data_IF_261555496735
#
_entry.id   IF_261555496735
#
_cell.length_a   1.000
_cell.length_b   1.000
_cell.length_c   1.000
_cell.angle_alpha   90.00
_cell.angle_beta   90.00
_cell.angle_gamma   90.00
#
_symmetry.space_group_name_H-M   'P 1'
#
loop_
_entity.id
_entity.type
_entity.pdbx_description
1 polymer ?
#
# COMPACT_ATOMS: atom_id res chain seq x y z
N UNK A 1 92.51 32.15 1.66
CA UNK A 1 93.51 32.39 1.10
C UNK A 1 93.43 33.39 0.10
N UNK A 2 93.69 34.52 1.08
CA UNK A 2 94.27 35.99 -0.15
C UNK A 2 92.99 36.27 -0.83
N UNK A 3 92.62 37.48 0.25
CA UNK A 3 93.51 39.03 0.08
C UNK A 3 93.43 39.56 -1.19
N UNK A 4 92.44 41.38 -1.54
CA UNK A 4 92.79 42.01 -1.36
C UNK A 4 93.62 42.53 -2.22
N UNK A 5 93.49 43.56 -3.01
CA UNK A 5 93.02 45.12 -2.89
C UNK A 5 92.36 45.85 -3.59
N UNK A 6 91.40 47.27 -3.22
CA UNK A 6 91.74 48.56 -3.41
C UNK A 6 92.15 49.16 -3.69
N UNK A 7 92.23 50.21 -4.55
CA UNK A 7 92.21 51.83 -4.83
C UNK A 7 91.55 52.09 -6.73
N UNK A 8 90.39 53.12 -6.68
CA UNK A 8 91.34 54.59 -6.45
C UNK A 8 90.82 55.13 -7.70
N UNK A 9 90.22 56.57 -7.88
CA UNK A 9 90.72 57.57 -7.97
C UNK A 9 89.16 57.79 -8.96
N UNK A 10 88.20 58.71 -8.63
CA UNK A 10 88.17 60.09 -8.38
C UNK A 10 88.25 60.51 -9.70
N UNK A 11 87.02 61.50 -9.26
CA UNK A 11 87.09 62.90 -10.03
C UNK A 11 86.92 62.81 -11.73
N UNK A 12 85.58 63.11 -12.25
CA UNK A 12 85.98 64.40 -13.42
C UNK A 12 84.16 64.98 -13.17
N UNK A 13 84.04 65.91 -12.36
CA UNK A 13 82.94 67.26 -12.11
C UNK A 13 82.29 67.54 -13.42
N UNK A 14 81.19 68.19 -13.63
CA UNK A 14 80.71 69.12 -13.96
C UNK A 14 79.51 68.81 -15.20
N UNK A 15 78.74 69.45 -15.20
CA UNK A 15 78.01 70.49 -16.09
C UNK A 15 77.01 69.23 -16.90
N UNK A 16 75.90 68.83 -17.36
CA UNK A 16 74.84 69.55 -18.47
C UNK A 16 73.20 69.64 -17.11
N UNK A 17 72.93 71.25 -17.23
CA UNK A 17 71.85 72.09 -16.31
C UNK A 17 70.85 71.41 -17.87
N UNK A 18 70.16 70.26 -18.14
CA UNK A 18 69.59 70.43 -18.99
C UNK A 18 67.86 70.63 -18.48
N UNK A 19 67.00 71.59 -19.23
CA UNK A 19 65.44 72.23 -18.73
C UNK A 19 64.80 71.12 -18.77
N UNK A 20 64.51 70.88 -17.30
CA UNK A 20 62.85 70.30 -17.34
C UNK A 20 61.97 70.99 -17.45
N UNK A 21 61.30 70.74 -18.59
CA UNK A 21 59.84 71.17 -18.39
C UNK A 21 59.44 70.91 -17.47
N UNK A 22 57.91 71.48 -16.83
CA UNK A 22 56.89 70.97 -16.32
C UNK A 22 56.20 70.28 -16.74
N UNK A 23 55.92 69.14 -17.02
CA UNK A 23 55.15 67.81 -17.61
C UNK A 23 53.61 68.54 -16.96
N UNK A 24 52.96 68.86 -17.90
CA UNK A 24 51.81 69.48 -17.52
C UNK A 24 50.86 67.67 -17.48
N UNK A 25 50.35 68.32 -16.15
CA UNK A 25 49.68 67.14 -15.74
C UNK A 25 48.54 67.32 -16.17
N UNK A 26 47.96 67.04 -17.60
CA UNK A 26 46.46 66.67 -18.11
C UNK A 26 45.77 65.85 -17.00
N UNK A 27 44.04 66.96 -16.50
CA UNK A 27 43.34 66.47 -15.61
C UNK A 27 43.03 65.14 -15.63
N UNK A 28 43.42 64.05 -15.01
CA UNK A 28 42.97 62.70 -15.15
C UNK A 28 41.28 62.87 -15.35
N UNK A 29 40.95 62.50 -16.58
CA UNK A 29 39.50 62.96 -16.76
C UNK A 29 38.94 60.97 -16.34
N UNK A 30 38.55 61.28 -14.73
CA UNK A 30 38.06 60.16 -14.41
C UNK A 30 36.57 59.84 -15.31
N UNK A 31 37.01 58.20 -15.96
CA UNK A 31 36.16 57.87 -16.83
C UNK A 31 34.48 57.67 -16.33
N UNK A 32 33.54 58.35 -16.88
CA UNK A 32 32.36 58.32 -16.59
C UNK A 32 32.19 56.84 -15.74
N UNK A 33 31.45 56.19 -15.02
CA UNK A 33 31.35 54.53 -14.68
C UNK A 33 29.99 54.04 -16.12
N UNK A 34 30.78 52.77 -16.75
CA UNK A 34 30.13 52.64 -17.68
C UNK A 34 28.26 52.32 -16.95
N UNK A 35 27.32 53.10 -17.95
CA UNK A 35 26.16 52.67 -17.70
C UNK A 35 25.90 51.23 -17.76
N UNK A 36 25.10 50.65 -17.55
CA UNK A 36 25.59 48.92 -16.98
C UNK A 36 23.50 48.91 -16.69
N UNK A 37 23.18 48.00 -17.70
CA UNK A 37 21.75 48.07 -17.27
C UNK A 37 21.35 46.43 -16.29
N UNK A 38 20.34 47.18 -15.34
CA UNK A 38 20.13 45.78 -14.57
C UNK A 38 19.05 45.52 -14.64
N UNK A 39 18.63 44.24 -14.71
CA UNK A 39 17.33 43.60 -14.57
C UNK A 39 17.58 42.81 -12.57
N UNK A 40 16.36 42.97 -12.43
CA UNK A 40 15.60 42.28 -11.15
C UNK A 40 15.62 40.99 -11.62
N UNK A 41 16.45 40.28 -10.77
CA UNK A 41 15.92 38.71 -10.69
C UNK A 41 15.29 38.09 -10.72
N UNK A 42 14.58 37.41 -11.21
CA UNK A 42 13.26 36.45 -11.64
C UNK A 42 13.16 35.40 -10.66
N UNK A 43 12.05 35.68 -9.65
CA UNK A 43 11.77 34.96 -8.75
C UNK A 43 10.79 33.91 -9.08
N UNK A 44 11.30 32.78 -9.00
CA UNK A 44 10.36 31.64 -9.28
C UNK A 44 10.21 30.69 -8.79
N UNK A 45 9.22 29.78 -7.91
CA UNK A 45 8.63 29.08 -6.90
C UNK A 45 9.02 27.82 -7.85
N UNK A 46 10.05 27.35 -7.51
CA UNK A 46 10.10 25.70 -7.99
C UNK A 46 9.74 24.41 -7.18
N UNK A 47 8.87 23.18 -7.76
CA UNK A 47 8.87 22.63 -6.30
C UNK A 47 9.70 21.47 -7.23
N UNK A 48 10.83 21.47 -5.93
CA UNK A 48 11.53 20.18 -6.29
C UNK A 48 10.82 18.61 -6.04
N UNK A 49 11.64 18.14 -6.95
CA UNK A 49 10.86 16.64 -6.93
C UNK A 49 12.20 15.49 -6.86
N UNK A 50 11.76 14.23 -6.51
CA UNK A 50 12.48 13.33 -6.03
C UNK A 50 11.80 12.17 -6.83
N UNK A 51 12.83 11.33 -7.98
CA UNK A 51 12.55 10.46 -8.35
C UNK A 51 12.69 8.98 -7.83
N UNK A 52 11.67 8.44 -7.79
CA UNK A 52 11.95 7.02 -7.58
C UNK A 52 11.47 5.83 -8.08
N UNK A 53 12.41 4.58 -8.55
CA UNK A 53 11.62 3.53 -9.53
C UNK A 53 11.07 2.35 -8.28
N UNK A 54 10.00 2.34 -8.68
CA UNK A 54 8.93 0.91 -8.09
C UNK A 54 8.04 -0.35 -8.74
N UNK A 55 7.19 -0.55 -8.21
CA UNK A 55 6.27 -1.64 -9.07
C UNK A 55 5.03 -1.63 -8.41
N UNK A 56 4.28 -1.83 -9.54
CA UNK A 56 2.81 -1.69 -8.81
C UNK A 56 2.56 -3.11 -8.00
N UNK A 57 1.49 -3.28 -6.49
CA UNK A 57 1.18 -4.58 -5.75
C UNK A 57 -0.23 -4.03 -5.78
N UNK A 58 -0.88 -5.64 -5.99
CA UNK A 58 -2.48 -5.57 -4.86
C UNK A 58 -2.53 -5.40 -3.68
N UNK A 59 -3.33 -4.86 -3.34
CA UNK A 59 -3.83 -4.47 -2.04
C UNK A 59 -4.12 -5.81 -1.16
N UNK A 60 -5.23 -6.28 -1.30
CA UNK A 60 -5.60 -7.48 -1.46
C UNK A 60 -4.79 -8.72 -2.37
N UNK A 61 -4.75 -9.69 -1.77
CA UNK A 61 -4.60 -10.82 -2.40
C UNK A 61 -4.87 -12.54 -1.70
N UNK A 62 -5.68 -13.21 -2.14
CA UNK A 62 -6.75 -13.97 -1.58
C UNK A 62 -6.50 -15.56 -2.42
N UNK A 63 -6.37 -16.33 -1.62
CA UNK A 63 -6.18 -17.46 -1.87
C UNK A 63 -7.16 -18.47 -1.54
N UNK A 64 -8.42 -18.26 -2.51
CA UNK A 64 -9.47 -18.65 -1.86
C UNK A 64 -9.62 -20.44 -1.58
N UNK A 65 -9.90 -21.11 -0.61
CA UNK A 65 -9.68 -22.32 -0.24
C UNK A 65 -11.55 -22.94 -0.05
N UNK A 66 -11.95 -24.22 0.12
CA UNK A 66 -12.82 -24.86 -0.12
C UNK A 66 -13.14 -24.64 1.55
N UNK A 67 -14.15 -24.50 2.14
CA UNK A 67 -14.51 -24.52 3.82
C UNK A 67 -14.92 -26.11 4.14
N UNK A 68 -15.44 -26.53 3.09
CA UNK A 68 -16.35 -27.99 2.89
C UNK A 68 -15.53 -28.87 1.99
N UNK A 69 -15.39 -30.30 2.27
CA UNK A 69 -15.29 -31.47 1.99
C UNK A 69 -16.36 -31.53 1.04
N UNK A 70 -16.26 -32.04 -0.45
CA UNK A 70 -17.15 -32.68 -0.94
C UNK A 70 -16.56 -32.45 -2.74
N UNK A 71 -17.42 -32.69 -3.62
CA UNK A 71 -17.33 -32.67 -5.22
C UNK A 71 -17.74 -31.30 -5.39
N UNK A 72 -16.85 -30.89 -6.20
CA UNK A 72 -16.98 -30.07 -7.51
C UNK A 72 -18.02 -29.93 -8.32
N UNK A 73 -19.21 -29.20 -8.15
CA UNK A 73 -20.31 -29.30 -9.35
C UNK A 73 -20.35 -28.69 -10.57
N UNK A 74 -19.89 -27.08 -9.97
CA UNK A 74 -20.42 -25.62 -10.67
C UNK A 74 -18.99 -24.78 -10.85
N UNK A 75 -18.96 -24.45 -11.39
CA UNK A 75 -17.66 -23.03 -11.63
C UNK A 75 -18.95 -22.07 -12.51
N UNK A 76 -18.86 -20.94 -12.04
CA UNK A 76 -19.11 -20.13 -12.18
C UNK A 76 -18.71 -18.56 -12.97
N UNK A 77 -17.69 -19.09 -13.42
CA UNK A 77 -16.82 -17.33 -13.52
C UNK A 77 -15.89 -17.85 -14.57
N UNK A 78 -15.51 -16.88 -15.59
CA UNK A 78 -14.21 -17.41 -16.38
C UNK A 78 -12.96 -16.75 -16.01
N UNK A 79 -11.86 -17.65 -16.34
CA UNK A 79 -10.45 -17.15 -15.79
C UNK A 79 -10.58 -15.91 -16.18
N UNK A 80 -9.77 -14.90 -15.19
CA UNK A 80 -9.64 -13.65 -15.32
C UNK A 80 -10.85 -12.62 -15.25
N UNK A 81 -12.10 -13.04 -15.05
CA UNK A 81 -13.00 -12.01 -14.66
C UNK A 81 -13.12 -11.17 -13.76
N UNK A 82 -13.22 -10.29 -13.72
CA UNK A 82 -13.67 -9.31 -13.08
C UNK A 82 -15.28 -9.68 -11.85
N UNK A 83 -14.88 -9.64 -10.38
CA UNK A 83 -15.80 -10.50 -9.67
C UNK A 83 -16.17 -9.11 -8.23
N UNK A 84 -17.16 -9.36 -8.10
CA UNK A 84 -17.81 -8.70 -6.63
C UNK A 84 -17.50 -9.44 -5.72
N UNK A 85 -17.27 -8.83 -4.02
CA UNK A 85 -17.88 -9.50 -3.30
C UNK A 85 -18.80 -10.33 -3.04
N UNK A 86 -18.94 -11.44 -2.35
CA UNK A 86 -20.53 -12.05 -2.57
C UNK A 86 -21.03 -13.05 -3.71
N UNK A 87 -20.31 -12.63 -4.75
CA UNK A 87 -20.16 -13.43 -6.29
C UNK A 87 -19.95 -14.91 -5.87
N UNK A 88 -20.96 -15.70 -5.96
CA UNK A 88 -20.50 -17.39 -6.47
C UNK A 88 -19.71 -17.31 -7.21
N UNK A 89 -18.24 -18.27 -7.12
CA UNK A 89 -17.76 -18.70 -7.61
C UNK A 89 -17.53 -20.38 -7.99
N UNK A 90 -17.79 -21.06 -7.00
CA UNK A 90 -17.78 -23.01 -7.71
C UNK A 90 -18.88 -22.77 -6.23
N UNK A 91 -19.63 -24.35 -6.58
CA UNK A 91 -20.66 -24.62 -6.21
C UNK A 91 -20.38 -26.37 -5.56
N UNK A 92 -19.91 -26.77 -4.79
CA UNK A 92 -20.15 -27.62 -4.43
C UNK A 92 -21.38 -28.44 -3.68
N UNK A 93 -21.27 -29.88 -4.03
CA UNK A 93 -22.12 -30.59 -4.13
C UNK A 93 -22.97 -30.37 -3.13
N UNK A 94 -24.13 -29.50 -2.67
CA UNK A 94 -25.06 -29.30 -1.50
C UNK A 94 -26.15 -30.47 -0.99
N UNK A 95 -25.85 -31.61 -1.75
CA UNK A 95 -26.71 -32.67 -1.20
C UNK A 95 -26.82 -33.03 -0.14
N UNK A 96 -25.72 -33.50 -0.07
CA UNK A 96 -25.38 -34.42 1.55
C UNK A 96 -25.88 -33.50 2.97
N UNK A 97 -25.20 -32.10 2.54
CA UNK A 97 -25.55 -31.00 3.23
C UNK A 97 -27.24 -30.73 3.24
N UNK A 98 -28.23 -30.68 2.64
CA UNK A 98 -29.24 -30.09 2.44
C UNK A 98 -29.66 -31.39 3.38
N UNK A 99 -29.39 -32.75 3.04
CA UNK A 99 -30.11 -34.25 4.20
C UNK A 99 -29.59 -33.80 5.32
N UNK A 100 -28.53 -33.37 5.59
CA UNK A 100 -28.05 -33.43 6.59
C UNK A 100 -28.63 -31.91 7.39
N UNK A 101 -29.04 -30.52 7.11
CA UNK A 101 -29.59 -29.95 7.49
C UNK A 101 -31.45 -30.23 7.94
N UNK A 102 -32.13 -31.07 6.75
CA UNK A 102 -33.68 -31.32 7.06
C UNK A 102 -33.27 -32.28 8.04
N UNK A 103 -32.25 -33.08 8.69
CA UNK A 103 -32.26 -34.03 9.80
C UNK A 103 -32.42 -33.23 11.05
N UNK A 104 -31.26 -32.27 10.84
CA UNK A 104 -31.33 -31.16 12.43
C UNK A 104 -32.57 -30.52 12.23
N UNK A 105 -32.82 -29.82 11.11
CA UNK A 105 -34.05 -29.22 11.27
C UNK A 105 -35.42 -30.05 11.91
N UNK A 106 -35.64 -31.24 11.93
CA UNK A 106 -36.46 -32.19 12.55
C UNK A 106 -35.83 -32.62 13.85
N UNK A 107 -35.05 -32.46 14.15
CA UNK A 107 -34.58 -32.82 15.83
C UNK A 107 -34.79 -31.67 16.24
N UNK A 108 -34.64 -30.19 16.04
CA UNK A 108 -34.72 -28.74 16.27
C UNK A 108 -36.45 -28.63 16.50
N UNK A 109 -37.03 -29.25 15.34
CA UNK A 109 -38.39 -29.21 15.92
C UNK A 109 -39.56 -30.20 16.59
N UNK A 110 -38.70 -31.51 16.89
CA UNK A 110 -38.60 -32.20 18.23
C UNK A 110 -38.52 -31.19 19.79
N UNK A 111 -37.72 -30.95 19.98
CA UNK A 111 -36.79 -30.40 21.03
C UNK A 111 -38.21 -29.11 21.23
N UNK A 112 -38.06 -28.29 20.25
CA UNK A 112 -39.33 -27.27 20.20
C UNK A 112 -40.78 -27.85 20.80
N UNK A 113 -41.04 -28.71 20.24
CA UNK A 113 -42.59 -29.23 20.62
C UNK A 113 -42.43 -29.80 22.05
N UNK A 114 -41.21 -30.24 22.43
CA UNK A 114 -41.05 -30.91 24.26
C UNK A 114 -41.20 -30.13 24.96
N UNK A 115 -40.51 -29.11 25.09
CA UNK A 115 -40.76 -27.94 25.35
C UNK A 115 -41.73 -27.08 25.60
N UNK A 116 -42.40 -27.06 24.37
CA UNK A 116 -43.72 -26.13 24.39
C UNK A 116 -44.99 -27.27 25.07
N UNK A 117 -44.62 -28.51 25.20
CA UNK A 117 -45.29 -29.55 26.04
C UNK A 117 -45.02 -29.45 27.41
N UNK A 118 -43.95 -29.52 27.47
CA UNK A 118 -43.29 -29.18 29.13
C UNK A 118 -43.76 -27.89 30.14
N UNK A 119 -43.58 -26.85 29.34
CA UNK A 119 -44.38 -25.89 29.60
C UNK A 119 -45.95 -25.99 30.02
N UNK A 120 -46.91 -26.27 29.34
CA UNK A 120 -48.15 -26.49 29.76
C UNK A 120 -48.19 -27.39 30.82
N UNK A 121 -47.48 -28.84 31.00
CA UNK A 121 -47.78 -29.46 31.83
C UNK A 121 -46.51 -29.28 33.37
N UNK A 122 -46.33 -28.01 32.78
CA UNK A 122 -45.75 -27.02 34.01
C UNK A 122 -46.81 -26.44 34.85
N UNK A 123 -47.68 -25.15 33.89
CA UNK A 123 -48.57 -24.81 34.63
C UNK A 123 -49.88 -25.86 34.96
N UNK A 124 -49.98 -27.37 34.73
CA UNK A 124 -50.96 -28.24 35.58
C UNK A 124 -49.92 -28.53 37.10
N UNK A 125 -49.11 -28.23 36.84
CA UNK A 125 -47.65 -29.06 38.29
C UNK A 125 -47.77 -30.39 37.92
N UNK A 126 -47.82 -30.92 36.62
CA UNK A 126 -46.87 -32.45 36.32
C UNK A 126 -45.87 -32.11 36.51
N UNK A 127 -45.34 -31.66 36.25
CA UNK A 127 -43.47 -31.56 36.43
C UNK A 127 -43.40 -30.56 37.15
N UNK A 128 -41.39 -31.04 37.16
CA UNK A 128 -40.74 -29.98 38.01
C UNK A 128 -40.50 -29.26 37.33
N UNK A 129 -39.48 -27.82 37.94
CA UNK A 129 -38.73 -26.75 37.02
C UNK A 129 -37.42 -27.58 36.42
N UNK A 130 -36.83 -28.63 36.65
CA UNK A 130 -36.05 -28.90 36.43
C UNK A 130 -35.98 -29.42 35.21
N UNK A 131 -37.14 -30.21 34.62
CA UNK A 131 -37.72 -30.95 33.59
C UNK A 131 -37.58 -30.06 32.80
N UNK A 132 -38.46 -28.59 32.88
CA UNK A 132 -38.56 -27.96 32.21
C UNK A 132 -37.11 -27.38 31.52
N UNK A 133 -36.36 -26.84 32.47
CA UNK A 133 -35.08 -26.35 32.50
C UNK A 133 -34.05 -27.15 32.09
N UNK A 134 -34.43 -28.81 31.19
CA UNK A 134 -33.28 -29.61 30.86
C UNK A 134 -34.12 -29.27 29.73
N UNK A 135 -35.68 -29.15 29.08
CA UNK A 135 -36.15 -29.18 27.81
C UNK A 135 -35.68 -28.14 27.00
N UNK A 136 -35.46 -27.03 27.34
CA UNK A 136 -35.26 -26.11 27.27
C UNK A 136 -33.53 -25.82 27.05
N UNK A 137 -32.67 -26.61 27.70
CA UNK A 137 -31.26 -26.61 27.43
C UNK A 137 -31.38 -27.77 26.04
N UNK A 138 -31.81 -29.01 26.41
CA UNK A 138 -31.98 -29.44 24.63
C UNK A 138 -32.45 -28.94 23.30
N UNK A 139 -33.15 -28.07 23.84
CA UNK A 139 -33.45 -26.63 22.56
C UNK A 139 -32.34 -26.30 22.20
N UNK A 140 -31.85 -25.58 22.99
CA UNK A 140 -29.93 -24.54 22.46
C UNK A 140 -29.42 -25.46 22.38
N UNK A 141 -29.23 -26.98 22.41
CA UNK A 141 -28.63 -27.71 21.83
C UNK A 141 -28.72 -27.96 20.58
N UNK A 142 -29.97 -28.39 20.35
CA UNK A 142 -30.47 -28.29 18.91
C UNK A 142 -30.64 -27.21 17.73
N UNK A 143 -30.38 -26.35 18.41
CA UNK A 143 -30.96 -24.89 17.47
C UNK A 143 -29.25 -24.74 17.36
N UNK A 144 -28.37 -24.79 18.17
CA UNK A 144 -26.83 -24.51 17.80
C UNK A 144 -26.25 -25.65 16.74
N UNK A 145 -26.56 -26.77 16.73
CA UNK A 145 -26.37 -27.80 16.11
C UNK A 145 -27.63 -27.46 14.26
N UNK A 146 -28.30 -27.30 14.56
CA UNK A 146 -29.32 -26.49 13.40
C UNK A 146 -28.42 -24.84 12.53
N UNK A 147 -27.52 -24.67 13.39
CA UNK A 147 -27.17 -23.09 12.85
C UNK A 147 -26.10 -23.55 12.24
N UNK A 148 -25.42 -24.34 13.01
CA UNK A 148 -24.30 -25.38 12.30
C UNK A 148 -24.39 -26.02 10.96
N UNK A 149 -25.41 -26.82 10.86
CA UNK A 149 -25.69 -27.45 9.44
C UNK A 149 -26.32 -26.32 8.57
N UNK A 150 -26.90 -25.19 8.58
CA UNK A 150 -27.23 -24.03 7.98
C UNK A 150 -25.52 -23.20 7.33
N UNK A 151 -25.09 -23.16 8.37
CA UNK A 151 -23.53 -22.63 8.26
C UNK A 151 -22.01 -23.51 7.37
N UNK A 152 -23.37 -24.86 7.12
CA UNK A 152 -21.97 -25.60 6.68
C UNK A 152 -22.65 -25.96 5.20
N UNK A 153 -23.74 -26.12 5.09
CA UNK A 153 -24.68 -25.60 3.48
C UNK A 153 -24.75 -24.61 3.08
N UNK A 154 -24.13 -23.39 3.92
CA UNK A 154 -23.61 -21.99 3.32
C UNK A 154 -22.32 -21.97 2.59
N UNK A 155 -21.60 -22.91 2.98
CA UNK A 155 -20.03 -23.02 2.68
C UNK A 155 -20.10 -24.11 1.20
N UNK A 156 -20.63 -24.54 1.35
CA UNK A 156 -21.06 -25.30 0.26
C UNK A 156 -21.32 -24.33 -1.42
N UNK A 157 -21.91 -23.22 -1.58
CA UNK A 157 -21.55 -21.98 -2.11
C UNK A 157 -20.08 -21.02 -2.10
N UNK A 158 -19.49 -21.19 -3.19
CA UNK A 158 -17.65 -20.87 -2.35
C UNK A 158 -18.26 -19.14 -2.98
N UNK A 159 -17.79 -18.16 -2.63
CA UNK A 159 -18.28 -16.62 -2.88
C UNK A 159 -17.01 -15.93 -2.82
N UNK A 160 -16.59 -14.99 -3.57
CA UNK A 160 -15.64 -13.98 -3.80
C UNK A 160 -15.35 -13.22 -1.92
N UNK A 161 -14.18 -13.24 -1.59
CA UNK A 161 -14.54 -12.09 -0.18
C UNK A 161 -13.76 -11.18 -0.30
N UNK A 162 -13.67 -10.31 -1.30
CA UNK A 162 -13.14 -9.25 -2.06
C UNK A 162 -13.72 -9.17 -3.81
N UNK A 163 -13.82 -7.67 -3.89
CA UNK A 163 -13.83 -7.31 -4.88
C UNK A 163 -12.66 -7.21 -5.59
N UNK A 164 -12.70 -7.48 -7.02
CA UNK A 164 -11.22 -7.87 -7.53
C UNK A 164 -10.83 -8.73 -9.33
N UNK A 165 -10.01 -9.41 -9.29
CA UNK A 165 -9.67 -10.45 -10.72
C UNK A 165 -9.82 -11.79 -10.31
N UNK A 166 -10.46 -12.77 -10.64
CA UNK A 166 -9.92 -13.89 -10.52
C UNK A 166 -8.84 -14.99 -10.90
N UNK A 167 -8.07 -15.19 -10.55
CA UNK A 167 -6.80 -16.01 -11.23
C UNK A 167 -8.11 -17.15 -12.35
N UNK A 168 -6.80 -18.21 -13.10
CA UNK A 168 -7.76 -19.16 -13.61
C UNK A 168 -7.75 -20.29 -11.98
N UNK A 169 -8.46 -21.59 -12.43
CA UNK A 169 -8.92 -22.13 -11.41
C UNK A 169 -8.07 -23.20 -11.56
N UNK A 170 -7.71 -23.86 -10.21
CA UNK A 170 -6.40 -25.04 -9.73
C UNK A 170 -7.15 -26.07 -10.12
N UNK A 171 -8.65 -26.60 -9.57
CA UNK A 171 -9.04 -27.31 -10.10
C UNK A 171 -10.62 -27.37 -10.71
N UNK A 172 -10.85 -28.82 -11.51
CA UNK A 172 -11.59 -28.59 -12.50
C UNK A 172 -13.30 -29.52 -11.64
N UNK A 173 -13.90 -29.19 -12.09
CA UNK A 173 -15.62 -29.54 -12.06
C UNK A 173 -15.48 -30.87 -12.23
N UNK A 174 -15.82 -31.85 -11.13
CA UNK A 174 -15.92 -33.40 -11.29
C UNK A 174 -15.07 -33.61 -9.41
N UNK A 175 -13.96 -32.91 -9.48
CA UNK A 175 -12.76 -33.33 -8.67
C UNK A 175 -13.38 -33.39 -7.28
N UNK A 176 -12.76 -33.71 -6.08
CA UNK A 176 -13.21 -33.89 -4.75
C UNK A 176 -12.21 -32.70 -4.30
N UNK A 177 -12.81 -31.72 -3.31
CA UNK A 177 -12.04 -30.93 -2.84
C UNK A 177 -11.80 -31.16 -1.19
N UNK A 178 -10.86 -30.90 -0.58
CA UNK A 178 -10.86 -30.81 1.15
C UNK A 178 -10.65 -29.67 1.49
N UNK A 179 -11.36 -29.63 2.59
CA UNK A 179 -12.04 -28.60 3.88
C UNK A 179 -10.39 -27.65 4.34
N UNK A 180 -10.57 -26.73 3.66
CA UNK A 180 -9.07 -25.62 4.36
C UNK A 180 -7.81 -26.16 3.62
N UNK A 181 -7.85 -27.58 2.87
CA UNK A 181 -6.44 -27.58 2.40
C UNK A 181 -6.32 -27.20 0.64
N UNK A 182 -7.74 -27.30 0.05
CA UNK A 182 -7.84 -26.92 -1.54
C UNK A 182 -7.71 -25.77 -1.99
N UNK A 183 -6.73 -25.23 -2.25
CA UNK A 183 -6.93 -23.96 -3.05
C UNK A 183 -7.84 -23.78 -4.45
N UNK A 184 -8.65 -23.33 -4.79
CA UNK A 184 -9.31 -23.59 -5.95
C UNK A 184 -9.12 -22.09 -7.11
N UNK A 185 -8.85 -21.38 -6.42
CA UNK A 185 -8.62 -20.29 -7.48
C UNK A 185 -7.57 -18.83 -6.23
N UNK A 186 -7.32 -17.74 -7.11
CA UNK A 186 -6.95 -16.54 -6.49
C UNK A 186 -7.59 -15.66 -6.83
N UNK A 187 -7.64 -14.62 -5.91
CA UNK A 187 -8.08 -13.43 -6.54
C UNK A 187 -7.50 -12.25 -5.68
N UNK A 188 -6.93 -11.16 -6.63
CA UNK A 188 -6.32 -9.76 -6.18
C UNK A 188 -7.16 -8.58 -6.42
N UNK A 189 -7.30 -8.02 -5.50
CA UNK A 189 -7.82 -6.27 -6.10
C UNK A 189 -7.01 -5.91 -7.08
N UNK A 190 -7.84 -5.02 -7.84
CA UNK A 190 -7.45 -4.34 -9.08
C UNK A 190 -7.61 -2.72 -8.89
N UNK A 191 -8.40 -2.40 -8.05
CA UNK A 191 -8.67 -0.96 -7.65
C UNK A 191 -9.33 -0.45 -6.49
N UNK A 192 -8.36 0.16 -5.56
CA UNK A 192 -7.30 0.35 -5.92
C UNK A 192 -5.87 -0.51 -6.11
N UNK A 193 -4.97 0.07 -6.26
CA UNK A 193 -3.65 -0.31 -6.04
C UNK A 193 -1.97 -0.08 -5.20
N UNK A 194 -1.56 -0.43 -4.71
CA UNK A 194 -0.12 0.03 -4.15
C UNK A 194 0.73 0.18 -5.42
N UNK A 195 1.17 1.64 -4.91
CA UNK A 195 2.84 1.55 -5.91
C UNK A 195 3.55 1.52 -4.74
N UNK A 196 4.84 0.49 -4.55
CA UNK A 196 5.53 0.22 -4.16
C UNK A 196 6.96 0.28 -4.27
N UNK A 197 7.64 1.65 -3.72
CA UNK A 197 9.20 1.87 -3.95
C UNK A 197 9.76 1.68 -2.85
N UNK A 198 11.39 1.99 -3.16
CA UNK A 198 12.31 2.00 -2.62
C UNK A 198 13.18 3.48 -3.09
N UNK A 199 13.54 3.85 -1.21
CA UNK A 199 13.93 5.25 -0.77
C UNK A 199 15.07 4.94 -0.17
N UNK A 200 16.46 5.64 -0.38
CA UNK A 200 17.90 5.40 0.47
C UNK A 200 17.35 5.95 1.95
N UNK A 201 18.02 5.95 2.73
CA UNK A 201 18.11 5.91 4.15
C UNK A 201 18.35 7.44 4.01
N UNK A 202 19.46 8.13 3.09
CA UNK A 202 19.61 9.76 2.93
C UNK A 202 18.11 10.53 2.82
N UNK A 203 17.11 9.88 1.75
CA UNK A 203 15.98 10.54 1.73
C UNK A 203 15.33 10.89 2.59
N UNK A 204 15.03 9.62 3.46
CA UNK A 204 13.97 9.45 4.72
C UNK A 204 14.59 10.86 5.75
N UNK A 205 15.78 10.90 5.70
CA UNK A 205 16.76 11.60 6.43
C UNK A 205 16.37 13.19 6.20
N UNK A 206 16.11 13.70 4.70
CA UNK A 206 15.93 14.21 4.55
C UNK A 206 14.46 14.83 4.30
N UNK A 207 13.76 14.06 4.24
CA UNK A 207 11.75 14.17 4.66
C UNK A 207 11.65 14.12 6.32
N UNK A 208 12.46 13.68 7.30
CA UNK A 208 12.41 13.75 8.38
C UNK A 208 12.49 15.27 8.89
N UNK A 209 13.75 16.09 8.50
CA UNK A 209 14.45 17.24 8.64
C UNK A 209 13.42 18.50 8.22
N UNK A 210 12.82 17.53 6.46
CA UNK A 210 11.55 18.86 5.85
C UNK A 210 10.55 19.09 7.06
N UNK A 211 10.30 18.17 7.73
CA UNK A 211 8.63 17.56 8.52
C UNK A 211 8.95 18.53 9.78
N UNK A 212 10.26 18.27 10.38
CA UNK A 212 10.85 19.27 12.36
C UNK A 212 10.86 20.37 11.73
N UNK A 213 11.36 21.14 10.33
CA UNK A 213 11.66 22.30 10.28
C UNK A 213 9.70 22.88 9.43
N UNK A 214 9.14 22.20 9.85
CA UNK A 214 7.31 22.63 8.92
C UNK A 214 7.04 22.75 8.03
N UNK A 215 8.49 22.69 6.83
CA UNK A 215 8.66 22.72 5.36
C UNK A 215 7.63 21.80 4.39
N UNK A 216 7.63 20.43 4.89
CA UNK A 216 6.33 19.36 4.35
C UNK A 216 6.05 18.67 5.48
N UNK A 217 4.82 18.21 5.70
CA UNK A 217 4.47 17.29 6.78
C UNK A 217 4.58 16.16 6.10
N UNK A 218 5.06 14.95 7.15
CA UNK A 218 4.89 14.13 7.24
C UNK A 218 4.03 12.85 6.22
N UNK A 219 4.66 11.88 6.05
CA UNK A 219 3.62 10.87 5.24
C UNK A 219 2.92 10.52 5.91
N UNK A 220 3.33 10.00 7.05
CA UNK A 220 2.50 9.05 8.63
C UNK A 220 1.34 10.19 9.13
N UNK A 221 1.59 11.12 8.73
CA UNK A 221 0.44 12.33 9.46
C UNK A 221 -0.71 12.72 8.19
N UNK A 222 0.10 13.38 7.03
CA UNK A 222 -0.87 13.57 5.88
C UNK A 222 -0.26 13.06 4.43
N UNK A 223 -1.35 12.58 3.48
CA UNK A 223 -1.03 11.73 2.84
C UNK A 223 -0.40 12.79 1.46
N UNK A 224 0.79 12.86 1.37
CA UNK A 224 1.39 13.65 0.61
C UNK A 224 1.23 12.97 -0.97
N UNK A 225 0.98 13.88 -2.20
CA UNK A 225 0.66 13.41 -3.29
C UNK A 225 1.92 12.88 -4.01
N UNK A 226 1.71 11.58 -4.67
CA UNK A 226 2.74 11.36 -5.82
C UNK A 226 2.26 10.95 -6.97
N UNK A 227 3.31 11.01 -8.18
CA UNK A 227 2.83 11.30 -9.32
C UNK A 227 3.66 9.78 -10.32
N UNK A 228 3.17 9.14 -10.64
CA UNK A 228 3.73 8.08 -11.43
C UNK A 228 3.57 7.92 -12.87
N UNK A 229 4.52 7.23 -13.41
CA UNK A 229 4.63 7.42 -15.13
C UNK A 229 4.95 6.16 -15.85
N UNK A 230 4.26 5.39 -16.09
CA UNK A 230 4.77 3.98 -16.88
C UNK A 230 5.92 4.24 -17.52
N UNK A 231 6.15 3.15 -18.20
CA UNK A 231 7.33 2.85 -18.78
C UNK A 231 7.48 3.59 -20.36
N UNK A 232 6.06 2.90 -20.66
CA UNK A 232 5.81 3.52 -21.93
C UNK A 232 5.06 4.79 -22.19
N UNK A 233 5.29 5.57 -21.04
CA UNK A 233 4.80 7.34 -20.96
C UNK A 233 5.99 8.07 -20.88
N UNK A 234 5.31 9.61 -21.74
CA UNK A 234 6.71 10.46 -21.37
C UNK A 234 5.98 11.40 -20.41
N UNK A 235 5.15 11.16 -19.83
CA UNK A 235 4.83 12.20 -18.46
C UNK A 235 4.20 11.52 -17.35
N UNK A 236 4.22 12.02 -16.23
CA UNK A 236 3.44 11.64 -15.17
C UNK A 236 1.89 11.72 -15.19
N UNK A 237 0.97 10.86 -15.43
CA UNK A 237 -0.76 10.62 -15.23
C UNK A 237 -1.01 10.89 -14.67
N UNK A 238 -0.66 9.47 -13.90
CA UNK A 238 -1.05 8.74 -12.64
C UNK A 238 -1.17 9.68 -11.11
N UNK A 239 -1.76 10.12 -10.60
CA UNK A 239 -1.69 10.73 -9.20
C UNK A 239 -2.03 9.78 -8.27
N UNK A 240 -1.27 9.69 -6.92
CA UNK A 240 -1.53 9.05 -6.04
C UNK A 240 -0.69 9.33 -4.95
N UNK A 241 -1.56 8.60 -3.45
CA UNK A 241 -1.28 9.65 -2.43
C UNK A 241 0.22 8.72 -1.64
N UNK A 242 0.81 8.91 -1.03
CA UNK A 242 1.21 8.04 0.14
C UNK A 242 0.50 7.37 1.14
N UNK A 243 0.95 6.18 1.10
CA UNK A 243 0.49 5.52 1.93
C UNK A 243 0.69 5.06 3.12
N UNK A 244 2.16 4.63 2.87
CA UNK A 244 2.58 4.44 4.38
C UNK A 244 4.46 4.23 4.09
N UNK A 245 5.21 4.36 5.07
CA UNK A 245 6.45 4.65 4.74
C UNK A 245 7.25 3.66 5.75
N UNK A 246 7.63 2.57 6.08
CA UNK A 246 8.42 1.60 6.70
C UNK A 246 9.34 1.97 8.07
N UNK A 247 8.77 1.52 8.79
CA UNK A 247 10.12 1.83 10.16
C UNK A 247 11.23 1.15 10.34
N UNK A 248 11.44 -0.05 9.30
CA UNK A 248 12.39 -0.59 9.28
C UNK A 248 13.14 -0.49 7.86
N UNK A 249 14.64 -0.09 8.30
CA UNK A 249 15.51 -0.15 6.87
C UNK A 249 16.14 -1.48 6.58
N UNK A 250 16.11 -1.72 5.32
CA UNK A 250 16.82 -3.33 5.02
C UNK A 250 18.47 -2.77 5.09
N UNK A 251 18.90 -4.16 6.00
CA UNK A 251 20.16 -3.75 6.27
C UNK A 251 21.29 -4.40 5.15
N UNK A 252 20.78 -5.47 4.32
CA UNK A 252 21.65 -5.44 2.79
C UNK A 252 21.72 -4.42 1.87
N UNK A 253 20.67 -3.31 1.83
CA UNK A 253 20.27 -2.46 0.74
C UNK A 253 21.01 -1.33 1.16
N UNK A 254 20.49 -1.04 2.83
CA UNK A 254 20.27 0.53 3.12
C UNK A 254 19.14 1.15 2.48
N UNK A 255 17.94 0.68 1.85
CA UNK A 255 17.17 0.70 1.53
C UNK A 255 15.87 1.22 2.76
N UNK A 256 14.98 1.96 2.37
CA UNK A 256 13.48 1.94 3.33
C UNK A 256 12.84 2.07 2.03
N UNK A 257 11.80 0.54 2.66
CA UNK A 257 10.52 0.82 1.72
C UNK A 257 9.07 2.26 1.89
N UNK A 258 8.68 2.13 0.85
CA UNK A 258 7.36 3.11 0.45
C UNK A 258 6.20 2.89 0.11
N UNK A 259 5.16 2.95 0.33
CA UNK A 259 4.24 2.68 -0.46
C UNK A 259 3.31 3.86 -1.05
N UNK A 260 2.44 3.93 -1.77
CA UNK A 260 1.55 5.06 -2.25
C UNK A 260 0.17 4.46 -2.90
N UNK A 261 -0.76 4.57 -2.43
CA UNK A 261 -2.04 4.02 -3.02
C UNK A 261 -2.85 4.85 -4.40
N UNK A 262 -2.77 4.58 -5.17
CA UNK A 262 -3.19 4.92 -6.70
C UNK A 262 -4.59 4.18 -7.39
N UNK A 263 -5.65 5.07 -7.95
CA UNK A 263 -6.49 4.70 -8.69
C UNK A 263 -6.23 4.03 -9.83
N UNK A 264 -6.81 2.81 -9.95
CA UNK A 264 -6.44 2.21 -11.21
C UNK A 264 -8.28 1.91 -11.75
N UNK A 265 -8.51 3.26 -12.28
CA UNK A 265 -10.15 2.43 -12.87
C UNK A 265 -10.23 1.83 -14.41
N UNK A 266 -8.71 2.17 -14.98
CA UNK A 266 -9.08 1.94 -16.23
C UNK A 266 -8.26 0.36 -16.33
N UNK A 267 -7.36 -0.33 -15.21
CA UNK A 267 -7.58 -1.93 -15.31
C UNK A 267 -5.92 -2.16 -15.95
N UNK A 268 -4.86 -0.96 -15.58
CA UNK A 268 -3.61 -1.10 -16.40
C UNK A 268 -2.75 -2.09 -15.14
#
# INVERSE_FOLDING_TARGET
MRAIPLTLISAFSLMLVACSEPESQAPKQEAKPAEVDVALPLQHKLTDWDEFTGRFETIDNVNLRARVTGYLVEKKFKDGQQVKKGDVLYVIDPRPFRYELKRIQAQYELAQKELDRAHLLRESNAISQEEVDRRFQELQITEASLNNAKLQLGFTKVTSPIDGKVSDSYVDVGNMVEENQTILTRIVSTNPIHFRFEGSQGDLLKYIRLDRAGQRPSSDSSPNPIYIKLMDEDKFYHEGKMHFVDNVVDDATGTIQATATVNNDEGI
#
